data_IF_494876371817
#
_entry.id   IF_494876371817
#
_cell.length_a   1.000
_cell.length_b   1.000
_cell.length_c   1.000
_cell.angle_alpha   90.00
_cell.angle_beta   90.00
_cell.angle_gamma   90.00
#
_symmetry.space_group_name_H-M   'P 1'
#
loop_
_entity.id
_entity.type
_entity.pdbx_description
1 polymer ?
#
# COMPACT_ATOMS: atom_id res chain seq x y z
N UNK A 1 24.48 -113.64 55.38
CA UNK A 1 23.76 -113.24 55.44
C UNK A 1 22.97 -111.96 56.24
N UNK A 2 23.47 -110.72 55.52
CA UNK A 2 23.27 -110.12 54.01
C UNK A 2 24.06 -108.38 53.99
N UNK A 3 24.11 -108.45 52.90
CA UNK A 3 25.25 -107.63 52.23
C UNK A 3 24.08 -106.36 52.09
N UNK A 4 24.52 -105.20 51.80
CA UNK A 4 23.94 -103.97 50.90
C UNK A 4 23.74 -102.85 51.71
N UNK A 5 23.55 -101.79 51.60
CA UNK A 5 24.63 -100.53 50.35
C UNK A 5 24.42 -99.36 50.64
N UNK A 6 24.54 -98.46 49.90
CA UNK A 6 25.12 -97.11 49.92
C UNK A 6 23.74 -96.19 49.50
N UNK A 7 23.84 -94.86 50.39
CA UNK A 7 23.77 -93.33 49.07
C UNK A 7 24.26 -92.28 50.24
N UNK A 8 24.95 -91.81 49.02
CA UNK A 8 25.07 -90.22 49.65
C UNK A 8 24.04 -89.32 48.72
N UNK A 9 23.18 -88.35 49.11
CA UNK A 9 22.02 -87.61 48.73
C UNK A 9 22.18 -86.32 49.41
N UNK A 10 23.38 -85.49 48.14
CA UNK A 10 23.71 -83.68 48.83
C UNK A 10 22.49 -83.60 47.62
N UNK A 11 21.84 -82.41 48.05
CA UNK A 11 21.16 -81.31 47.04
C UNK A 11 22.13 -79.76 47.17
N UNK A 12 22.65 -79.22 46.06
CA UNK A 12 23.18 -78.12 45.63
C UNK A 12 21.94 -77.52 45.20
N UNK A 13 21.05 -77.25 46.04
CA UNK A 13 19.77 -75.94 44.71
C UNK A 13 19.90 -74.72 45.83
N UNK A 14 19.84 -73.91 45.13
CA UNK A 14 19.06 -72.46 46.07
C UNK A 14 20.75 -71.53 45.85
N UNK A 15 21.75 -71.33 44.93
CA UNK A 15 22.26 -70.66 44.33
C UNK A 15 22.23 -69.57 43.01
N UNK A 16 21.43 -70.53 41.98
CA UNK A 16 20.50 -70.02 40.66
C UNK A 16 19.48 -69.05 40.93
N UNK A 17 18.67 -69.11 41.67
CA UNK A 17 17.43 -68.09 41.88
C UNK A 17 17.00 -66.68 42.12
N UNK A 18 18.61 -66.18 43.10
CA UNK A 18 19.20 -65.02 43.22
C UNK A 18 19.56 -64.27 42.11
N UNK A 19 20.25 -64.84 41.60
CA UNK A 19 20.65 -64.49 39.91
C UNK A 19 19.97 -63.95 39.08
N UNK A 20 18.69 -64.03 38.67
CA UNK A 20 18.23 -63.63 37.69
C UNK A 20 17.28 -62.07 38.07
N UNK A 21 16.61 -62.96 39.53
CA UNK A 21 15.32 -61.18 40.13
C UNK A 21 16.32 -60.34 40.14
N UNK A 22 17.86 -60.36 40.39
CA UNK A 22 19.31 -58.73 40.42
C UNK A 22 19.07 -58.59 38.90
N UNK A 23 18.90 -59.09 38.06
CA UNK A 23 19.69 -58.97 36.72
C UNK A 23 17.77 -58.25 35.72
N UNK A 24 16.96 -58.97 36.33
CA UNK A 24 15.52 -58.19 35.80
C UNK A 24 15.42 -56.78 36.11
N UNK A 25 15.81 -56.63 37.86
CA UNK A 25 15.69 -55.82 38.32
C UNK A 25 16.93 -54.49 38.20
N UNK A 26 17.84 -54.60 37.19
CA UNK A 26 18.93 -53.96 36.74
C UNK A 26 18.34 -53.94 35.13
N UNK A 27 17.80 -54.49 34.91
CA UNK A 27 17.66 -54.71 33.26
C UNK A 27 16.31 -53.36 33.16
N UNK A 28 15.65 -53.51 34.34
CA UNK A 28 14.35 -52.65 34.27
C UNK A 28 14.76 -51.01 34.66
N UNK A 29 16.04 -51.16 35.89
CA UNK A 29 16.26 -49.89 35.86
C UNK A 29 17.11 -49.06 34.92
N UNK A 30 18.01 -49.90 34.12
CA UNK A 30 18.69 -49.05 32.85
C UNK A 30 18.07 -48.70 32.16
N UNK A 31 16.57 -49.14 32.05
CA UNK A 31 15.77 -48.52 31.12
C UNK A 31 14.95 -47.72 31.38
N UNK A 32 14.49 -47.66 32.19
CA UNK A 32 13.96 -46.12 33.24
C UNK A 32 14.80 -45.11 33.11
N UNK A 33 15.77 -45.32 33.56
CA UNK A 33 16.97 -44.21 34.07
C UNK A 33 17.37 -43.79 32.49
N UNK A 34 17.54 -44.53 31.34
CA UNK A 34 17.80 -43.73 29.81
C UNK A 34 16.51 -42.89 29.88
N UNK A 35 15.26 -43.74 30.22
CA UNK A 35 13.73 -43.17 29.44
C UNK A 35 14.03 -41.49 30.16
N UNK A 36 14.46 -41.73 31.63
CA UNK A 36 14.05 -40.59 32.45
C UNK A 36 15.24 -39.35 31.81
N UNK A 37 16.48 -39.76 31.69
CA UNK A 37 17.12 -38.99 30.80
C UNK A 37 16.43 -38.24 29.37
N UNK A 38 16.12 -39.24 28.49
CA UNK A 38 15.62 -38.76 27.55
C UNK A 38 14.56 -37.96 27.20
N UNK A 39 13.88 -38.20 28.53
CA UNK A 39 12.41 -36.93 29.26
C UNK A 39 13.54 -35.71 29.46
N UNK A 40 14.32 -35.69 30.26
CA UNK A 40 15.10 -34.50 30.42
C UNK A 40 16.01 -33.74 28.98
N UNK A 41 16.40 -34.40 28.28
CA UNK A 41 17.32 -34.06 26.88
C UNK A 41 15.90 -33.58 25.87
N UNK A 42 14.96 -33.59 26.06
CA UNK A 42 13.44 -33.50 25.13
C UNK A 42 13.31 -32.10 25.93
N UNK A 43 12.73 -32.09 27.24
CA UNK A 43 12.45 -30.88 27.94
C UNK A 43 13.82 -29.57 27.62
N UNK A 44 14.77 -30.13 27.99
CA UNK A 44 15.87 -28.78 27.87
C UNK A 44 15.94 -28.35 26.20
N UNK A 45 15.75 -29.15 24.89
CA UNK A 45 15.38 -29.11 23.69
C UNK A 45 14.49 -28.37 23.33
N UNK A 46 13.01 -28.50 24.43
CA UNK A 46 12.08 -27.75 24.14
C UNK A 46 11.80 -26.53 24.89
N UNK A 47 12.62 -26.23 25.85
CA UNK A 47 13.03 -24.82 26.81
C UNK A 47 14.29 -24.10 25.53
N UNK A 48 14.82 -24.59 24.74
CA UNK A 48 15.99 -24.05 24.26
C UNK A 48 14.89 -23.49 22.63
N UNK A 49 14.20 -24.13 22.46
CA UNK A 49 13.16 -23.81 21.35
C UNK A 49 12.60 -23.31 21.34
N UNK A 50 11.77 -22.65 22.49
CA UNK A 50 11.28 -21.39 23.27
C UNK A 50 11.78 -20.32 23.57
N UNK A 51 12.60 -20.18 23.90
CA UNK A 51 13.96 -19.58 24.11
C UNK A 51 13.97 -18.48 22.72
N UNK A 52 14.68 -19.78 21.69
CA UNK A 52 14.72 -19.03 20.21
C UNK A 52 14.01 -18.16 19.57
N UNK A 53 12.05 -19.16 20.17
CA UNK A 53 10.96 -18.69 19.51
C UNK A 53 11.06 -17.01 20.10
N UNK A 54 11.07 -17.14 20.95
CA UNK A 54 10.62 -15.78 22.02
C UNK A 54 12.04 -14.32 21.71
N UNK A 55 13.26 -14.81 21.56
CA UNK A 55 13.94 -13.93 21.05
C UNK A 55 13.83 -13.63 19.69
N UNK A 56 13.21 -14.27 18.71
CA UNK A 56 12.64 -14.05 17.20
C UNK A 56 11.44 -12.95 17.15
N UNK A 57 11.20 -12.54 18.26
CA UNK A 57 10.35 -11.47 18.52
C UNK A 57 10.82 -10.40 18.77
N UNK A 58 12.42 -9.89 18.45
CA UNK A 58 12.58 -8.46 18.37
C UNK A 58 12.48 -8.16 16.86
N UNK A 59 12.03 -6.98 16.70
CA UNK A 59 11.62 -6.40 15.64
C UNK A 59 11.95 -4.81 15.63
N UNK A 60 12.36 -3.79 14.89
CA UNK A 60 13.00 -2.56 14.30
C UNK A 60 11.78 -1.85 13.64
N UNK A 61 11.77 -0.47 14.19
CA UNK A 61 10.72 0.32 12.85
C UNK A 61 11.37 1.58 12.86
N UNK A 62 11.36 1.39 11.54
CA UNK A 62 12.23 2.78 10.74
C UNK A 62 12.21 4.60 11.63
N UNK A 63 12.87 5.10 11.47
CA UNK A 63 12.34 6.98 11.65
C UNK A 63 11.45 7.47 11.44
N UNK A 64 10.96 6.77 9.78
CA UNK A 64 9.89 7.33 8.55
C UNK A 64 8.73 6.65 8.52
N UNK A 65 8.91 5.26 9.86
CA UNK A 65 8.24 4.44 9.66
C UNK A 65 7.14 4.30 10.75
N UNK A 66 5.85 4.35 11.02
CA UNK A 66 5.00 3.92 12.15
C UNK A 66 4.49 2.70 12.45
N UNK A 67 4.62 1.73 13.35
CA UNK A 67 4.27 0.50 13.86
C UNK A 67 2.87 0.45 14.45
N UNK A 68 2.34 -0.42 14.34
CA UNK A 68 1.52 -1.14 15.18
C UNK A 68 1.26 -3.17 14.98
N UNK A 69 0.91 -3.20 16.00
CA UNK A 69 0.64 -4.23 16.54
C UNK A 69 -0.61 -5.50 16.83
N UNK A 70 -0.77 -6.18 15.21
CA UNK A 70 -1.83 -6.82 15.71
C UNK A 70 -1.48 -8.49 16.96
N UNK A 71 -2.46 -8.49 17.36
CA UNK A 71 -2.69 -9.83 18.52
C UNK A 71 -3.62 -10.27 17.37
N UNK A 72 -3.39 -11.49 17.31
CA UNK A 72 -4.91 -12.48 16.69
C UNK A 72 -5.60 -11.17 15.51
N UNK A 73 -5.25 -10.93 14.81
CA UNK A 73 -5.89 -10.09 13.58
C UNK A 73 -6.87 -8.66 14.28
N UNK A 74 -6.40 -8.42 15.59
CA UNK A 74 -6.64 -7.51 16.23
C UNK A 74 -6.10 -6.19 16.84
N UNK A 75 -5.98 -5.38 16.31
CA UNK A 75 -4.96 -4.18 16.42
C UNK A 75 -5.09 -4.04 18.58
N UNK A 76 -3.36 -3.85 18.53
CA UNK A 76 -3.19 -4.17 20.49
C UNK A 76 -3.49 -2.81 20.87
N UNK A 77 -3.90 -2.57 21.80
CA UNK A 77 -3.85 -1.44 22.47
C UNK A 77 -4.85 -0.83 22.63
N UNK A 78 -5.06 0.81 23.38
CA UNK A 78 -5.84 1.79 23.63
C UNK A 78 -5.42 2.98 23.48
N UNK A 79 -5.71 3.90 22.86
CA UNK A 79 -5.38 5.31 22.90
C UNK A 79 -3.65 5.05 21.98
N UNK A 80 -2.76 6.18 22.41
CA UNK A 80 -1.61 6.20 22.11
C UNK A 80 -0.58 5.45 22.23
N UNK A 81 -0.96 4.16 22.83
CA UNK A 81 -0.02 2.93 23.09
C UNK A 81 -0.31 1.93 21.96
N UNK A 82 -1.09 2.50 20.71
CA UNK A 82 -1.32 1.67 19.66
C UNK A 82 -0.43 1.90 18.63
N UNK A 83 0.27 2.79 18.99
CA UNK A 83 1.47 3.50 17.75
C UNK A 83 2.51 3.70 18.48
N UNK A 84 3.32 2.23 17.85
CA UNK A 84 4.91 2.22 18.27
C UNK A 84 5.59 3.05 17.56
N UNK A 85 6.20 3.99 17.94
CA UNK A 85 7.52 4.80 17.34
C UNK A 85 8.80 4.06 17.38
N UNK A 86 9.80 4.74 16.39
CA UNK A 86 11.14 4.38 16.17
C UNK A 86 11.82 3.74 17.11
N UNK A 87 12.54 2.40 16.93
CA UNK A 87 13.34 1.59 17.78
C UNK A 87 12.87 -0.11 17.70
N UNK A 88 13.52 -0.33 18.32
CA UNK A 88 13.64 -1.74 19.01
C UNK A 88 12.75 -1.95 19.85
N UNK A 89 11.26 -2.91 19.19
CA UNK A 89 10.27 -3.25 19.59
C UNK A 89 10.35 -4.87 19.75
N UNK A 90 10.00 -5.62 21.30
CA UNK A 90 9.64 -6.82 21.36
C UNK A 90 8.50 -7.19 20.96
N UNK A 91 7.90 -8.35 20.35
CA UNK A 91 6.72 -8.79 20.08
C UNK A 91 6.49 -10.08 20.12
N UNK A 92 5.10 -10.49 20.29
CA UNK A 92 5.23 -12.27 20.20
C UNK A 92 5.69 -12.42 19.05
N UNK A 93 6.60 -13.62 19.03
CA UNK A 93 6.29 -14.01 17.18
C UNK A 93 5.23 -14.50 16.96
N UNK A 94 4.83 -14.38 15.34
CA UNK A 94 4.15 -15.36 14.58
C UNK A 94 3.82 -16.19 15.38
N UNK A 95 2.78 -16.98 15.48
CA UNK A 95 1.42 -16.31 15.14
C UNK A 95 0.33 -15.41 15.58
N UNK A 96 0.89 -15.41 16.99
CA UNK A 96 0.01 -14.24 18.36
C UNK A 96 0.50 -12.71 17.46
N UNK A 97 1.02 -12.27 17.18
CA UNK A 97 1.58 -11.05 16.75
C UNK A 97 1.95 -10.52 15.61
N UNK A 98 1.84 -9.73 14.93
CA UNK A 98 2.30 -9.31 13.56
C UNK A 98 2.36 -7.87 14.09
N UNK A 99 3.41 -7.18 12.93
CA UNK A 99 3.97 -6.05 13.31
C UNK A 99 3.75 -5.43 11.54
N UNK A 100 3.03 -4.58 11.57
CA UNK A 100 3.08 -3.77 10.64
C UNK A 100 3.22 -2.16 10.45
N UNK A 101 3.89 -2.30 9.05
CA UNK A 101 4.92 -1.12 9.06
C UNK A 101 4.64 -0.26 8.52
N UNK A 102 3.75 1.38 8.68
CA UNK A 102 3.42 1.58 7.53
C UNK A 102 3.92 3.50 7.41
N UNK A 103 4.20 3.79 6.39
CA UNK A 103 5.53 5.00 5.91
C UNK A 103 4.68 6.14 6.05
N UNK A 104 4.74 6.57 7.04
CA UNK A 104 3.91 7.90 7.44
C UNK A 104 4.87 9.52 7.52
N UNK A 105 5.95 9.05 6.87
CA UNK A 105 6.73 10.39 6.37
C UNK A 105 7.00 10.50 5.27
N UNK A 106 6.83 10.07 4.72
CA UNK A 106 6.57 9.61 2.92
C UNK A 106 5.87 9.99 2.20
N UNK A 107 6.37 11.35 1.18
CA UNK A 107 5.82 12.13 0.68
C UNK A 107 5.78 11.58 -1.11
N UNK A 108 4.77 11.02 -1.43
CA UNK A 108 4.72 10.06 -2.55
C UNK A 108 3.59 11.08 -4.08
N UNK A 109 5.11 11.07 -5.11
CA UNK A 109 3.76 11.74 -5.90
C UNK A 109 3.58 10.82 -7.04
N UNK A 110 1.86 11.28 -7.52
CA UNK A 110 1.50 10.44 -8.64
C UNK A 110 1.28 11.81 -9.51
N UNK A 111 1.06 10.80 -10.80
CA UNK A 111 1.04 11.77 -11.95
C UNK A 111 -0.13 11.40 -12.29
N UNK A 112 -1.18 11.88 -12.18
CA UNK A 112 -2.42 11.62 -13.15
C UNK A 112 -2.55 12.92 -14.33
N UNK A 113 -2.65 11.58 -15.18
CA UNK A 113 -2.36 12.01 -16.74
C UNK A 113 -3.74 11.51 -17.76
N UNK A 114 -5.23 11.40 -17.16
CA UNK A 114 -6.42 10.58 -17.15
C UNK A 114 -7.00 11.68 -18.22
N UNK A 115 -6.60 12.99 -18.30
CA UNK A 115 -7.40 14.04 -18.73
C UNK A 115 -6.32 14.17 -20.35
N UNK A 116 -4.61 13.70 -20.21
CA UNK A 116 -4.20 14.01 -21.27
C UNK A 116 -4.41 13.31 -22.96
N UNK A 117 -3.82 14.20 -23.93
CA UNK A 117 -4.37 13.57 -24.98
C UNK A 117 -3.51 12.45 -25.40
N UNK A 118 -3.57 11.29 -26.37
CA UNK A 118 -2.71 9.88 -26.83
C UNK A 118 -1.13 10.67 -27.17
N UNK A 119 0.33 10.22 -26.70
CA UNK A 119 1.00 10.50 -27.71
C UNK A 119 2.09 9.40 -27.44
N UNK A 120 2.82 9.29 -28.69
CA UNK A 120 3.14 8.24 -29.20
C UNK A 120 4.73 7.77 -28.74
N UNK A 121 5.21 6.87 -28.87
CA UNK A 121 6.46 6.89 -28.14
C UNK A 121 7.48 7.70 -28.68
N UNK A 122 7.35 7.99 -30.45
CA UNK A 122 8.32 9.03 -31.04
C UNK A 122 7.68 10.29 -30.91
N UNK A 123 6.60 10.50 -30.12
CA UNK A 123 6.22 12.27 -29.66
C UNK A 123 7.17 12.75 -28.32
N UNK A 124 7.62 11.58 -27.67
CA UNK A 124 7.72 11.88 -26.46
C UNK A 124 9.07 11.96 -26.38
N UNK A 125 9.89 11.41 -27.21
CA UNK A 125 10.96 11.65 -27.32
C UNK A 125 11.51 13.18 -27.59
N UNK A 126 12.74 13.88 -26.33
CA UNK A 126 13.02 15.10 -26.17
C UNK A 126 13.84 15.84 -27.75
N UNK A 127 14.58 14.51 -28.62
CA UNK A 127 14.98 14.57 -29.76
C UNK A 127 14.37 14.14 -31.23
N UNK A 128 13.30 15.14 -31.62
CA UNK A 128 13.45 15.13 -32.78
C UNK A 128 12.78 16.21 -33.23
N UNK A 129 13.03 17.49 -34.72
CA UNK A 129 12.93 18.24 -35.22
C UNK A 129 10.87 18.20 -35.47
N UNK A 130 10.64 19.33 -34.23
CA UNK A 130 8.99 19.41 -34.78
C UNK A 130 8.41 19.33 -36.26
N UNK A 131 8.20 18.27 -36.46
CA UNK A 131 6.87 17.63 -37.17
C UNK A 131 5.68 17.40 -36.72
N UNK A 132 4.79 18.54 -36.79
CA UNK A 132 3.51 18.92 -36.54
C UNK A 132 2.88 17.77 -37.83
N UNK A 133 3.12 16.89 -37.94
CA UNK A 133 3.11 15.69 -39.40
C UNK A 133 1.76 14.70 -39.20
N UNK A 134 1.18 14.72 -37.49
CA UNK A 134 0.18 13.77 -37.81
C UNK A 134 -0.77 14.07 -36.55
N UNK A 135 -1.60 15.59 -36.66
CA UNK A 135 -2.30 15.77 -35.65
C UNK A 135 -3.66 15.11 -36.87
N UNK A 136 -4.14 14.55 -36.37
CA UNK A 136 -5.40 13.75 -36.57
C UNK A 136 -6.09 15.14 -36.34
N UNK A 137 -6.69 14.98 -37.79
CA UNK A 137 -8.10 16.24 -38.16
C UNK A 137 -9.28 16.17 -37.17
N UNK A 138 -9.40 14.74 -35.95
CA UNK A 138 -10.63 14.68 -34.94
C UNK A 138 -9.58 14.60 -34.02
N UNK A 139 -10.92 15.01 -32.85
CA UNK A 139 -10.38 14.44 -31.28
C UNK A 139 -10.76 12.59 -31.14
N UNK A 140 -9.92 11.96 -30.60
CA UNK A 140 -10.45 10.58 -30.40
C UNK A 140 -10.73 10.36 -29.11
N UNK A 141 -12.15 10.56 -28.57
CA UNK A 141 -12.46 10.54 -27.53
C UNK A 141 -11.70 9.46 -26.14
N UNK A 142 -12.03 8.01 -26.91
CA UNK A 142 -11.88 6.83 -26.27
C UNK A 142 -10.07 6.79 -26.45
N UNK A 143 -9.55 7.34 -27.15
CA UNK A 143 -8.15 7.47 -27.19
C UNK A 143 -6.90 8.75 -26.24
N UNK A 144 -7.89 9.80 -26.67
CA UNK A 144 -6.96 10.94 -25.88
C UNK A 144 -8.11 11.43 -24.61
N UNK A 145 -7.55 11.50 -23.92
CA UNK A 145 -8.18 11.41 -22.38
C UNK A 145 -8.54 13.37 -22.67
N UNK A 146 -9.57 13.54 -21.59
CA UNK A 146 -9.91 15.40 -21.86
C UNK A 146 -10.77 15.76 -20.67
N UNK A 147 -10.93 16.63 -20.23
CA UNK A 147 -11.93 17.27 -19.12
C UNK A 147 -12.99 18.44 -19.68
N UNK A 148 -13.90 18.46 -19.09
CA UNK A 148 -14.80 19.51 -19.58
C UNK A 148 -14.72 20.91 -19.05
N UNK A 149 -14.69 21.77 -19.32
CA UNK A 149 -15.10 22.94 -18.69
C UNK A 149 -16.07 23.69 -19.65
N UNK A 150 -16.72 24.87 -18.52
CA UNK A 150 -18.02 25.97 -18.33
C UNK A 150 -17.91 26.34 -19.93
N UNK A 151 -19.07 26.41 -20.35
CA UNK A 151 -19.15 27.70 -21.28
C UNK A 151 -19.13 28.99 -20.89
N UNK A 152 -19.09 30.34 -21.60
CA UNK A 152 -19.08 31.24 -20.67
C UNK A 152 -20.35 31.84 -21.06
N UNK A 153 -21.08 32.62 -20.06
CA UNK A 153 -22.19 33.22 -20.22
C UNK A 153 -22.48 34.34 -21.28
N UNK A 154 -22.83 33.90 -21.97
CA UNK A 154 -23.20 34.78 -23.64
C UNK A 154 -24.17 36.12 -22.84
N UNK A 155 -23.90 37.05 -23.70
CA UNK A 155 -24.27 38.49 -22.61
C UNK A 155 -25.65 38.54 -23.59
N UNK A 156 -25.63 38.03 -24.49
CA UNK A 156 -27.43 38.11 -25.20
C UNK A 156 -27.71 36.80 -25.33
N UNK A 157 -28.95 36.88 -24.64
CA UNK A 157 -30.45 35.97 -25.02
C UNK A 157 -30.90 35.86 -26.50
N UNK A 158 -30.46 35.46 -27.72
CA UNK A 158 -31.25 35.20 -28.75
C UNK A 158 -31.75 33.85 -28.17
N UNK A 159 -33.49 33.94 -27.67
CA UNK A 159 -34.66 32.97 -27.31
C UNK A 159 -34.25 31.84 -28.31
N UNK A 160 -33.66 30.66 -27.79
CA UNK A 160 -33.93 29.40 -27.99
C UNK A 160 -32.84 28.75 -28.24
N UNK A 161 -31.68 29.37 -27.97
CA UNK A 161 -30.47 28.29 -28.40
C UNK A 161 -29.46 28.09 -25.96
N UNK A 162 -31.04 27.59 -26.15
CA UNK A 162 -30.50 26.65 -24.62
C UNK A 162 -29.26 25.69 -24.44
N UNK A 163 -28.07 25.75 -25.05
CA UNK A 163 -27.10 25.71 -25.00
C UNK A 163 -25.73 26.14 -24.49
N UNK A 164 -25.24 25.80 -23.33
CA UNK A 164 -24.11 26.47 -22.89
C UNK A 164 -23.12 25.44 -23.43
N UNK A 165 -22.39 25.93 -24.22
CA UNK A 165 -21.96 25.30 -25.14
C UNK A 165 -20.50 24.82 -24.27
N UNK A 166 -19.79 23.27 -23.62
CA UNK A 166 -18.96 23.13 -23.04
C UNK A 166 -17.71 23.26 -23.72
N UNK A 167 -16.67 23.58 -23.29
CA UNK A 167 -15.14 23.34 -24.06
C UNK A 167 -14.35 22.20 -23.49
N UNK A 168 -13.41 21.56 -24.27
CA UNK A 168 -12.86 20.50 -24.01
C UNK A 168 -10.74 21.02 -23.86
N UNK A 169 -10.79 20.22 -22.86
CA UNK A 169 -9.44 20.92 -22.46
C UNK A 169 -8.29 19.95 -22.11
N UNK A 170 -7.48 19.23 -22.45
CA UNK A 170 -5.82 18.49 -21.71
C UNK A 170 -5.65 18.70 -20.71
N UNK A 171 -5.18 17.97 -19.71
CA UNK A 171 -4.55 18.82 -18.44
C UNK A 171 -3.99 17.40 -17.75
N UNK A 172 -2.83 17.95 -17.67
CA UNK A 172 -1.50 16.99 -16.61
C UNK A 172 -2.24 17.06 -15.14
N UNK A 173 -2.05 16.37 -14.32
CA UNK A 173 -1.66 16.34 -12.62
C UNK A 173 -1.09 16.22 -11.81
N UNK A 174 -0.51 16.49 -10.88
CA UNK A 174 0.39 15.70 -9.98
C UNK A 174 -0.27 16.20 -8.50
N UNK A 175 -0.24 14.96 -8.16
CA UNK A 175 -1.16 14.63 -6.24
C UNK A 175 0.48 14.49 -6.08
N UNK A 176 0.82 15.01 -4.64
CA UNK A 176 1.28 14.63 -3.72
C UNK A 176 0.40 14.23 -2.56
N UNK A 177 0.40 12.95 -2.26
CA UNK A 177 0.08 12.36 -0.83
C UNK A 177 1.22 11.83 0.06
N UNK A 178 0.79 11.72 1.15
CA UNK A 178 1.03 11.22 2.76
C UNK A 178 0.00 10.41 3.57
N UNK A 179 0.19 9.35 4.01
CA UNK A 179 -0.30 8.58 4.96
C UNK A 179 -0.14 9.38 6.56
N UNK A 180 -0.66 10.21 6.48
CA UNK A 180 -0.77 11.18 7.95
C UNK A 180 -1.61 10.24 9.10
N UNK A 181 -2.64 9.09 9.31
CA UNK A 181 -3.34 8.34 9.84
C UNK A 181 -3.08 6.50 9.51
N UNK A 182 -2.18 6.37 10.31
CA UNK A 182 -2.19 5.15 9.78
C UNK A 182 -2.86 3.93 9.99
N UNK A 183 -3.23 3.94 11.14
CA UNK A 183 -4.91 3.21 12.11
C UNK A 183 -6.02 3.37 11.25
N UNK A 184 -6.15 4.21 10.25
CA UNK A 184 -7.74 4.82 9.70
C UNK A 184 -7.34 4.21 8.55
N UNK A 185 -5.65 4.47 7.84
CA UNK A 185 -5.29 3.72 6.49
C UNK A 185 -5.41 2.03 6.52
N UNK A 186 -5.20 1.37 7.57
CA UNK A 186 -4.94 0.34 7.99
C UNK A 186 -6.48 -0.70 7.66
N UNK A 187 -7.51 0.42 8.21
CA UNK A 187 -9.08 0.00 8.19
C UNK A 187 -9.51 0.17 6.91
N UNK A 188 -9.50 1.21 6.67
CA UNK A 188 -10.38 1.33 5.40
C UNK A 188 -9.46 1.65 4.23
N UNK A 189 -8.52 1.37 3.90
CA UNK A 189 -7.93 1.03 2.74
C UNK A 189 -7.18 -0.36 2.75
N UNK A 190 -7.81 -0.83 1.77
CA UNK A 190 -7.54 -2.05 1.22
C UNK A 190 -6.00 -2.23 0.42
N UNK A 191 -5.07 -3.09 1.17
CA UNK A 191 -3.72 -3.69 0.91
C UNK A 191 -3.41 -4.55 0.72
N UNK A 192 -3.02 -5.16 -0.57
CA UNK A 192 -3.10 -6.23 -0.98
C UNK A 192 -1.75 -7.11 0.26
N UNK A 193 -1.79 -8.83 0.28
CA UNK A 193 -0.58 -9.29 1.25
C UNK A 193 0.86 -8.96 0.40
N UNK A 194 1.62 -8.84 1.20
CA UNK A 194 3.06 -9.17 0.84
C UNK A 194 3.95 -10.02 0.47
N UNK A 195 4.61 -10.70 -0.69
CA UNK A 195 4.90 -11.55 -1.13
C UNK A 195 6.18 -11.48 -0.56
N UNK A 196 6.97 -12.74 -0.10
CA UNK A 196 8.46 -13.22 0.22
C UNK A 196 9.65 -12.22 -1.13
N UNK A 197 9.95 -11.24 -0.43
CA UNK A 197 11.10 -10.43 -1.54
C UNK A 197 10.42 -9.06 -1.72
N UNK A 198 9.23 -8.84 -1.72
CA UNK A 198 8.75 -7.30 -1.85
C UNK A 198 8.72 -6.53 -0.67
N UNK A 199 9.16 -5.06 -1.81
CA UNK A 199 8.90 -3.92 -0.01
C UNK A 199 7.85 -3.34 0.18
N UNK A 200 7.05 -3.71 1.30
CA UNK A 200 6.21 -3.09 1.66
C UNK A 200 5.34 -1.64 1.38
N UNK A 201 6.14 -0.67 1.28
CA UNK A 201 6.06 0.68 0.47
C UNK A 201 5.47 0.28 -1.03
N UNK A 202 6.01 -0.16 -1.67
CA UNK A 202 5.94 -0.32 -3.55
C UNK A 202 4.68 -1.47 -3.13
N UNK A 203 4.31 -2.33 -2.35
CA UNK A 203 3.15 -3.13 -2.28
C UNK A 203 1.85 -1.96 -1.43
N UNK A 204 2.13 -0.74 -0.51
CA UNK A 204 0.99 0.01 -0.88
C UNK A 204 1.03 1.04 -1.79
N UNK A 205 1.94 1.03 -2.20
CA UNK A 205 1.70 2.15 -3.28
C UNK A 205 0.90 1.57 -4.88
N UNK A 206 1.47 0.99 -4.92
CA UNK A 206 0.71 -0.18 -6.13
C UNK A 206 -0.88 -0.15 -6.08
N UNK A 207 -0.72 -0.46 -4.65
CA UNK A 207 -2.40 -1.07 -3.94
C UNK A 207 -3.55 0.43 -4.30
N UNK A 208 -2.60 1.33 -3.64
CA UNK A 208 -3.78 2.81 -3.24
C UNK A 208 -3.41 3.58 -4.79
N UNK A 209 -2.90 3.64 -5.64
CA UNK A 209 -2.13 4.07 -7.08
C UNK A 209 -3.97 4.35 -7.87
N UNK A 210 -4.36 2.87 -7.95
CA UNK A 210 -5.87 3.64 -8.94
C UNK A 210 -6.88 3.94 -8.36
N UNK A 211 -6.90 3.44 -6.75
CA UNK A 211 -8.25 4.62 -6.55
C UNK A 211 -8.00 5.79 -5.91
N UNK A 212 -6.59 5.99 -5.75
CA UNK A 212 -6.50 7.44 -5.74
C UNK A 212 -6.39 9.04 -6.81
N UNK A 213 -5.99 7.57 -8.14
CA UNK A 213 -6.56 8.05 -9.53
C UNK A 213 -7.47 8.37 -9.56
N UNK A 214 -8.63 7.35 -9.34
CA UNK A 214 -9.91 7.55 -9.87
C UNK A 214 -10.38 9.03 -8.72
N UNK A 215 -10.21 8.82 -7.57
CA UNK A 215 -10.42 10.13 -6.17
C UNK A 215 -10.14 11.28 -7.38
N UNK A 216 -8.89 11.71 -7.11
CA UNK A 216 -8.23 12.68 -8.17
C UNK A 216 -9.27 12.94 -9.65
N UNK A 217 -9.18 11.79 -10.67
CA UNK A 217 -9.77 12.31 -11.61
C UNK A 217 -11.60 12.60 -11.66
N UNK A 218 -12.16 12.40 -10.33
CA UNK A 218 -13.71 12.87 -10.43
C UNK A 218 -13.68 13.48 -9.17
N UNK A 219 -12.37 14.48 -8.58
CA UNK A 219 -12.59 15.81 -7.70
C UNK A 219 -11.88 16.89 -8.79
N UNK A 220 -11.24 16.39 -9.97
CA UNK A 220 -10.69 17.45 -11.16
C UNK A 220 -11.91 17.38 -12.04
N UNK A 221 -12.70 16.52 -12.21
CA UNK A 221 -14.33 16.97 -13.18
C UNK A 221 -15.04 17.77 -12.92
N UNK A 222 -15.47 17.36 -11.22
CA UNK A 222 -16.28 18.34 -10.50
C UNK A 222 -15.55 19.83 -10.21
N UNK A 223 -14.52 19.62 -10.35
CA UNK A 223 -13.83 21.30 -9.84
C UNK A 223 -14.25 22.01 -11.59
N UNK A 224 -13.42 21.29 -12.39
CA UNK A 224 -13.47 22.04 -13.94
C UNK A 224 -14.79 22.71 -14.78
N UNK A 225 -15.58 21.49 -14.13
CA UNK A 225 -17.36 22.19 -14.73
C UNK A 225 -17.80 23.20 -14.48
N UNK A 226 -16.98 24.26 -13.49
CA UNK A 226 -17.19 25.57 -12.96
C UNK A 226 -16.58 26.16 -13.41
N UNK A 227 -15.67 26.24 -13.94
CA UNK A 227 -14.73 27.00 -14.95
C UNK A 227 -14.53 27.44 -16.06
N UNK A 228 -14.87 28.35 -16.85
CA UNK A 228 -14.44 28.64 -18.40
C UNK A 228 -13.01 28.12 -18.83
N UNK A 229 -12.77 27.40 -20.13
CA UNK A 229 -11.64 27.55 -20.71
C UNK A 229 -10.60 28.45 -20.50
N UNK A 230 -10.65 29.80 -20.24
CA UNK A 230 -10.13 31.38 -20.31
C UNK A 230 -9.82 30.57 -19.14
N UNK A 231 -10.63 30.60 -18.06
CA UNK A 231 -9.88 30.47 -16.26
C UNK A 231 -9.26 29.45 -16.19
N UNK A 232 -9.50 28.15 -16.92
CA UNK A 232 -8.89 27.07 -16.81
C UNK A 232 -7.26 26.87 -17.01
N UNK A 233 -7.13 27.53 -18.35
CA UNK A 233 -5.85 28.30 -18.89
C UNK A 233 -5.12 29.20 -17.90
N UNK A 234 -5.57 30.21 -17.68
CA UNK A 234 -5.13 30.90 -16.70
C UNK A 234 -4.90 30.93 -15.22
N UNK A 235 -5.49 30.05 -14.45
CA UNK A 235 -5.49 29.57 -13.27
C UNK A 235 -4.14 29.14 -13.00
N UNK A 236 -3.31 29.58 -12.01
CA UNK A 236 -2.52 28.39 -11.89
C UNK A 236 -2.72 28.44 -10.53
N UNK A 237 -3.04 28.60 -9.26
CA UNK A 237 -3.71 28.30 -8.15
C UNK A 237 -5.17 27.72 -7.73
N UNK A 238 -5.86 28.58 -8.01
CA UNK A 238 -7.53 28.62 -7.69
C UNK A 238 -7.88 27.33 -7.80
N UNK A 239 -8.19 26.32 -9.25
CA UNK A 239 -8.09 25.56 -9.49
C UNK A 239 -7.48 24.25 -9.10
N UNK A 240 -6.58 24.09 -8.55
CA UNK A 240 -5.61 23.05 -7.53
C UNK A 240 -5.68 22.91 -6.71
N UNK A 241 -5.97 24.29 -5.83
CA UNK A 241 -6.76 24.43 -4.50
C UNK A 241 -7.77 24.03 -4.19
N UNK A 242 -8.91 23.68 -5.35
CA UNK A 242 -10.20 23.29 -5.14
C UNK A 242 -10.41 21.99 -5.20
N UNK A 243 -9.08 21.55 -6.30
CA UNK A 243 -9.29 20.27 -6.49
C UNK A 243 -8.59 19.22 -5.16
N UNK A 244 -8.22 19.94 -4.55
CA UNK A 244 -7.26 19.50 -3.85
C UNK A 244 -8.06 19.71 -2.64
N UNK A 245 -8.83 20.67 -1.90
CA UNK A 245 -9.83 20.68 -1.27
C UNK A 245 -11.00 19.59 -1.42
N UNK A 246 -11.87 19.46 -2.69
CA UNK A 246 -12.46 18.25 -3.24
C UNK A 246 -11.81 17.00 -2.84
N UNK A 247 -10.85 16.74 -2.80
CA UNK A 247 -10.10 15.35 -2.82
C UNK A 247 -9.87 15.01 -1.36
N UNK A 248 -9.50 16.43 -0.80
CA UNK A 248 -9.23 16.08 0.79
C UNK A 248 -10.79 15.53 1.36
N UNK A 249 -11.70 16.22 1.00
CA UNK A 249 -13.11 15.75 1.73
C UNK A 249 -13.51 14.56 1.54
N UNK A 250 -13.15 14.01 0.27
CA UNK A 250 -13.70 13.07 -0.19
C UNK A 250 -13.08 11.85 0.16
N UNK A 251 -11.18 11.90 0.78
CA UNK A 251 -10.65 11.08 1.96
C UNK A 251 -11.07 11.28 2.73
N UNK A 252 -11.04 12.13 3.59
CA UNK A 252 -11.83 12.41 4.53
C UNK A 252 -13.17 11.62 5.23
N UNK A 253 -13.73 11.77 4.66
CA UNK A 253 -15.44 10.87 4.30
C UNK A 253 -15.36 9.44 4.41
N UNK A 254 -14.85 8.75 3.74
CA UNK A 254 -14.09 7.28 4.02
C UNK A 254 -13.09 7.24 4.97
N UNK A 255 -12.99 8.36 5.88
CA UNK A 255 -11.99 7.94 7.05
C UNK A 255 -10.48 6.93 6.28
N UNK A 256 -9.93 7.46 5.31
CA UNK A 256 -8.80 6.89 4.54
C UNK A 256 -7.33 6.81 4.86
N UNK A 257 -7.25 8.02 6.49
CA UNK A 257 -6.39 8.50 6.59
C UNK A 257 -4.93 9.06 5.88
N UNK A 258 -5.23 9.14 4.51
CA UNK A 258 -4.92 9.70 3.47
C UNK A 258 -4.79 11.09 3.46
N UNK A 259 -3.80 12.25 3.48
CA UNK A 259 -3.92 13.36 3.60
C UNK A 259 -2.80 13.89 1.78
N UNK A 260 -4.08 14.55 1.29
CA UNK A 260 -3.43 15.21 0.03
C UNK A 260 -2.51 16.72 0.38
N UNK A 261 -1.00 16.40 0.05
CA UNK A 261 -0.01 17.58 0.50
C UNK A 261 -0.46 18.90 -0.24
N UNK A 262 -0.24 18.56 -1.58
CA UNK A 262 -0.50 19.08 -2.42
C UNK A 262 -0.91 18.64 -3.57
N UNK A 263 -1.98 19.47 -5.09
CA UNK A 263 -2.18 18.66 -5.95
C UNK A 263 -2.07 20.27 -6.81
N UNK A 264 -1.10 20.01 -8.24
CA UNK A 264 -0.55 20.59 -9.01
C UNK A 264 -1.24 20.67 -10.42
N UNK A 265 -1.70 21.31 -11.59
CA UNK A 265 -1.92 21.54 -12.54
C UNK A 265 -0.55 21.43 -13.31
N UNK A 266 0.16 20.65 -13.75
CA UNK A 266 1.62 20.61 -14.59
C UNK A 266 1.85 20.88 -16.10
N UNK A 267 0.30 20.88 -16.36
CA UNK A 267 0.11 21.11 -17.67
C UNK A 267 -1.43 20.86 -18.15
N UNK A 268 -1.72 22.41 -18.99
CA UNK A 268 -3.05 22.47 -19.53
C UNK A 268 -3.12 23.17 -20.86
N UNK A 269 -3.58 22.20 -21.82
CA UNK A 269 -3.91 22.93 -23.11
C UNK A 269 -5.02 22.66 -24.27
N UNK A 270 -5.36 23.11 -24.97
CA UNK A 270 -6.71 23.22 -25.45
C UNK A 270 -6.70 21.80 -26.80
N UNK A 271 -7.34 21.45 -27.34
CA UNK A 271 -7.36 20.62 -28.61
C UNK A 271 -6.52 20.74 -29.64
N UNK A 272 -5.28 19.78 -29.71
CA UNK A 272 -4.20 20.05 -30.98
C UNK A 272 -5.16 20.55 -32.54
N UNK A 273 -6.01 19.94 -32.75
CA UNK A 273 -6.87 20.14 -34.01
C UNK A 273 -7.50 21.57 -33.38
N UNK A 274 -7.54 22.48 -32.65
CA UNK A 274 -8.42 23.63 -32.75
C UNK A 274 -6.95 24.45 -32.38
N UNK A 275 -5.91 24.15 -32.70
CA UNK A 275 -4.22 24.87 -32.25
C UNK A 275 -4.69 26.63 -33.63
N UNK A 276 -5.02 25.97 -34.07
CA UNK A 276 -5.02 27.38 -35.13
C UNK A 276 -6.03 28.28 -34.97
N UNK A 277 -7.05 28.10 -34.56
CA UNK A 277 -8.36 28.89 -34.05
C UNK A 277 -8.30 29.37 -32.76
N UNK A 278 -7.57 29.13 -32.00
CA UNK A 278 -7.13 29.54 -30.45
C UNK A 278 -6.38 30.58 -30.63
N UNK A 279 -5.17 30.07 -31.27
CA UNK A 279 -4.24 30.75 -31.25
C UNK A 279 -4.35 32.58 -32.31
N UNK A 280 -5.20 32.37 -33.15
CA UNK A 280 -5.84 33.27 -33.99
C UNK A 280 -6.76 34.25 -32.95
N UNK A 281 -7.66 33.81 -32.21
CA UNK A 281 -8.62 34.67 -31.19
C UNK A 281 -7.79 35.34 -30.04
N UNK A 282 -6.74 34.39 -29.91
CA UNK A 282 -5.75 34.92 -28.25
C UNK A 282 -4.85 35.94 -29.20
N UNK A 283 -4.41 36.09 -30.05
CA UNK A 283 -3.57 37.09 -31.25
C UNK A 283 -4.59 38.34 -31.46
N UNK A 284 -6.16 38.06 -31.55
CA UNK A 284 -7.31 39.13 -32.08
C UNK A 284 -7.45 39.70 -30.78
N UNK A 285 -7.53 39.07 -29.82
CA UNK A 285 -7.80 39.75 -28.58
C UNK A 285 -6.89 40.65 -27.47
N UNK A 286 -5.74 40.07 -28.01
CA UNK A 286 -4.59 41.12 -27.29
C UNK A 286 -3.93 42.31 -28.51
N UNK A 287 -4.79 42.17 -29.31
CA UNK A 287 -4.54 43.32 -30.54
C UNK A 287 -5.55 44.13 -29.87
N UNK A 288 -6.93 43.68 -29.74
CA UNK A 288 -7.56 44.72 -29.25
C UNK A 288 -7.59 45.41 -27.81
N UNK A 289 -6.84 44.69 -27.07
CA UNK A 289 -6.50 45.17 -25.59
C UNK A 289 -5.31 46.60 -25.93
N UNK A 290 -4.59 46.13 -26.75
CA UNK A 290 -3.62 47.37 -27.05
C UNK A 290 -3.97 48.87 -27.86
N UNK A 291 -4.65 48.37 -28.33
CA UNK A 291 -5.91 49.95 -29.56
C UNK A 291 -6.86 50.05 -28.42
N UNK A 292 -6.84 50.20 -27.24
CA UNK A 292 -7.68 51.00 -25.94
C UNK A 292 -6.52 51.73 -25.31
#
# INVERSE_FOLDING_TARGET
MKRDTKNEFSPSEGRDEIRDTNQLDAAGSSLSEALHISFIILKIIMIVLVIVFLASGFRTVGSDEQAFVLRFGKIRGAGEDRILGPGLQWIFPYPIEEIVKIPVAKKVNLAVNSFWYYQSASEMLPQKIKARRDVKPVLYPTRDGYCITRSEKQKQTVADFAGSDYNIVHCKWQLTYQIDDPERFFRNVYVRNVKPGEIYFDVIRESITPFLKDLVDGAVVATMVNYTIDEAISSQDRIPKHVKKLLQERLDKIESGIKAVSVQLTAITWPRQVDYAFLASIKASQGSQKAI
#
